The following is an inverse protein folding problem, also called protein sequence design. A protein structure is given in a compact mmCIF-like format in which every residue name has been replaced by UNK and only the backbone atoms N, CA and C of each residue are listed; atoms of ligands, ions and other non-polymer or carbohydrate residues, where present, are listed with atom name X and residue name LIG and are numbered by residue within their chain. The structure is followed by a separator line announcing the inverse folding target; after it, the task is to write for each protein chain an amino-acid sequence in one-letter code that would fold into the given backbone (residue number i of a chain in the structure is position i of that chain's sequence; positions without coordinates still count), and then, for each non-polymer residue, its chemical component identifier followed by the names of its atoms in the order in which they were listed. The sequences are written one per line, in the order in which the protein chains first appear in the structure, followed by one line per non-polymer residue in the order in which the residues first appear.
data_IF_349885572413
#
_entry.id   IF_349885572413
#
_cell.length_a   1.000
_cell.length_b   1.000
_cell.length_c   1.000
_cell.angle_alpha   90.00
_cell.angle_beta   90.00
_cell.angle_gamma   90.00
#
_symmetry.space_group_name_H-M   'P 1'
#
loop_
_entity.id
_entity.type
_entity.pdbx_description
1 polymer ?
#
# COMPACT_ATOMS: atom_id res chain seq x y z
N UNK A 1 3.15 17.16 6.87
CA UNK A 1 3.28 15.39 7.23
C UNK A 1 2.55 15.16 6.18
N UNK A 2 1.41 15.28 5.63
CA UNK A 2 0.17 15.49 4.46
C UNK A 2 1.03 15.61 2.57
N UNK A 3 1.89 16.70 3.02
CA UNK A 3 2.65 17.06 1.87
C UNK A 3 3.82 15.60 1.42
N UNK A 4 4.63 15.51 2.85
CA UNK A 4 5.13 14.52 2.44
C UNK A 4 4.77 13.10 2.25
N UNK A 5 3.68 12.78 2.63
CA UNK A 5 2.98 11.52 1.89
C UNK A 5 2.72 11.46 0.69
N UNK A 6 1.90 12.88 0.63
CA UNK A 6 1.76 13.22 -0.98
C UNK A 6 2.68 13.05 -2.11
N UNK A 7 3.42 13.48 -1.82
CA UNK A 7 4.96 13.66 -2.60
C UNK A 7 5.54 12.47 -3.06
N UNK A 8 5.94 10.96 -1.95
CA UNK A 8 6.15 10.43 -1.74
C UNK A 8 5.59 8.83 -2.25
N UNK A 9 4.16 9.56 -2.45
CA UNK A 9 2.81 8.62 -3.19
C UNK A 9 3.29 8.90 -4.88
N UNK A 10 3.54 10.05 -5.01
CA UNK A 10 3.14 10.63 -6.26
C UNK A 10 4.92 10.16 -7.26
N UNK A 11 5.78 10.16 -6.53
CA UNK A 11 6.83 9.62 -6.87
C UNK A 11 7.30 8.05 -7.16
N UNK A 12 6.69 7.31 -6.06
CA UNK A 12 6.16 5.75 -6.29
C UNK A 12 5.34 5.27 -7.55
N UNK A 13 4.13 6.12 -7.47
CA UNK A 13 3.09 5.93 -8.17
C UNK A 13 3.80 6.26 -9.74
N UNK A 14 4.53 7.19 -10.17
CA UNK A 14 5.47 7.88 -11.49
C UNK A 14 6.34 6.56 -11.63
N UNK A 15 7.06 5.67 -10.77
CA UNK A 15 8.43 5.04 -10.90
C UNK A 15 7.94 3.47 -11.52
N UNK A 16 6.55 2.81 -10.66
CA UNK A 16 5.75 1.91 -10.71
C UNK A 16 4.74 2.00 -11.87
N UNK A 17 4.29 3.21 -12.70
CA UNK A 17 3.11 3.43 -13.35
C UNK A 17 1.64 2.68 -12.33
N UNK A 18 1.49 3.03 -11.44
CA UNK A 18 0.40 3.19 -10.96
C UNK A 18 -0.90 4.75 -10.33
N UNK A 19 -2.10 3.70 -10.25
CA UNK A 19 -3.05 4.59 -10.27
C UNK A 19 -3.07 5.81 -8.65
N UNK A 20 -2.54 7.00 -8.61
CA UNK A 20 -2.36 7.53 -7.41
C UNK A 20 -3.32 7.48 -6.69
N UNK A 21 -4.94 7.73 -7.27
CA UNK A 21 -6.08 7.38 -6.33
C UNK A 21 -6.18 6.27 -5.79
N UNK A 22 -5.87 5.55 -6.60
CA UNK A 22 -5.82 3.96 -5.61
C UNK A 22 -4.98 3.45 -4.51
N UNK A 23 -3.57 4.14 -4.52
CA UNK A 23 -2.52 4.05 -3.96
C UNK A 23 -3.10 4.87 -2.65
N UNK A 24 -3.37 6.46 -2.86
CA UNK A 24 -4.26 6.90 -2.05
C UNK A 24 -5.62 6.13 -0.55
N UNK A 25 -6.07 5.33 -1.38
CA UNK A 25 -7.26 4.51 -0.78
C UNK A 25 -6.71 3.48 -0.46
N UNK A 26 -5.91 3.24 -0.48
CA UNK A 26 -5.39 1.75 0.05
C UNK A 26 -4.16 2.12 0.95
N UNK A 27 -3.90 3.34 1.52
CA UNK A 27 -2.90 3.75 2.31
C UNK A 27 -4.16 3.82 3.14
N UNK A 28 -4.86 4.70 2.72
CA UNK A 28 -6.10 4.80 3.76
C UNK A 28 -6.78 3.96 4.70
N UNK A 29 -7.02 3.02 3.75
CA UNK A 29 -7.63 1.50 4.36
C UNK A 29 -7.19 0.74 5.19
N UNK A 30 -5.24 0.68 5.01
CA UNK A 30 -4.23 -0.04 5.73
C UNK A 30 -3.63 0.81 6.70
N UNK A 31 -3.58 1.87 7.39
CA UNK A 31 -3.03 2.31 8.22
C UNK A 31 -4.06 4.15 8.46
N UNK A 32 -4.61 4.65 7.48
CA UNK A 32 -5.52 5.65 8.19
C UNK A 32 -4.37 6.51 7.58
N UNK A 33 -3.40 6.96 7.10
CA UNK A 33 -2.19 8.12 6.78
C UNK A 33 -1.42 7.68 8.37
N UNK A 34 -1.09 6.75 9.09
CA UNK A 34 -0.37 6.80 10.47
C UNK A 34 1.21 5.87 9.79
N UNK A 35 2.06 6.66 9.84
CA UNK A 35 3.36 6.25 9.39
C UNK A 35 3.95 5.21 10.02
N UNK A 36 3.28 5.18 11.48
CA UNK A 36 4.01 4.43 12.51
C UNK A 36 2.73 2.98 13.03
N UNK A 37 1.67 3.01 11.69
CA UNK A 37 1.03 1.89 11.99
C UNK A 37 1.87 0.24 12.07
N UNK A 38 1.47 -0.59 13.06
CA UNK A 38 1.72 -1.58 13.17
C UNK A 38 0.70 -2.92 13.11
N UNK A 39 0.47 -3.75 12.64
CA UNK A 39 -0.84 -4.62 12.92
C UNK A 39 -0.60 -5.61 14.18
N UNK A 40 -1.05 -6.84 14.53
CA UNK A 40 -0.85 -7.86 15.31
C UNK A 40 -0.13 -9.14 14.16
N UNK A 41 -0.12 -8.96 12.52
CA UNK A 41 0.78 -9.75 12.12
C UNK A 41 1.80 -9.46 11.81
N UNK A 42 2.59 -8.14 12.34
CA UNK A 42 3.61 -7.40 12.09
C UNK A 42 3.93 -6.88 10.90
N UNK A 43 2.44 -6.76 10.00
CA UNK A 43 2.47 -5.71 8.90
C UNK A 43 2.70 -4.03 9.55
N UNK A 44 3.54 -3.38 8.17
CA UNK A 44 3.91 -2.29 9.20
C UNK A 44 4.02 -0.83 8.47
N UNK A 45 4.11 0.44 8.92
CA UNK A 45 3.83 1.56 7.85
C UNK A 45 2.24 1.90 7.16
N UNK A 46 2.82 3.36 6.28
CA UNK A 46 1.69 3.89 5.50
C UNK A 46 0.82 2.61 5.16
N UNK A 47 1.46 1.61 4.20
CA UNK A 47 1.26 0.55 3.26
C UNK A 47 0.96 -1.07 4.00
N UNK A 48 1.37 -0.68 5.00
CA UNK A 48 1.32 -2.10 6.23
C UNK A 48 2.36 -3.00 5.35
N UNK A 49 3.26 -2.77 5.01
CA UNK A 49 4.41 -3.99 4.37
C UNK A 49 4.68 -5.08 5.70
N UNK A 50 4.26 -6.36 5.41
CA UNK A 50 4.80 -7.82 5.84
C UNK A 50 6.24 -7.56 5.37
N UNK A 51 6.95 -7.53 6.40
CA UNK A 51 8.75 -7.98 6.25
C UNK A 51 8.90 -9.45 6.30
N UNK A 52 8.37 -10.36 6.51
CA UNK A 52 8.33 -11.91 6.64
C UNK A 52 7.83 -12.33 5.10
N UNK A 53 6.47 -11.64 4.58
CA UNK A 53 6.22 -11.83 3.33
C UNK A 53 6.92 -11.14 2.27
N UNK A 54 7.89 -10.41 2.10
CA UNK A 54 8.64 -9.28 1.23
C UNK A 54 10.26 -9.01 1.87
N UNK A 55 10.38 -10.59 2.05
CA UNK A 55 12.14 -10.66 2.14
C UNK A 55 12.85 -9.67 1.33
N UNK A 56 12.91 -10.22 -0.56
CA UNK A 56 13.31 -9.60 -1.24
C UNK A 56 13.03 -7.90 -1.17
N UNK A 57 12.10 -8.02 -1.52
CA UNK A 57 11.42 -5.99 -0.83
C UNK A 57 12.58 -5.48 0.29
N UNK A 58 12.51 -5.66 1.22
CA UNK A 58 12.67 -5.34 2.72
C UNK A 58 14.62 -5.55 3.02
N UNK A 59 14.81 -6.12 2.14
CA UNK A 59 16.08 -6.55 2.15
C UNK A 59 17.00 -4.83 2.05
N UNK A 60 18.27 -4.83 2.97
CA UNK A 60 18.86 -3.62 3.06
C UNK A 60 18.12 -3.00 4.24
N UNK A 61 16.81 -2.45 4.73
CA UNK A 61 16.72 -2.03 5.26
C UNK A 61 15.99 -2.61 6.75
N UNK A 62 16.42 -2.04 7.83
CA UNK A 62 16.23 -1.60 9.31
C UNK A 62 14.97 -2.05 9.58
N UNK A 63 14.66 -2.59 10.84
CA UNK A 63 13.01 -2.27 11.31
C UNK A 63 12.73 -0.95 11.14
N UNK A 64 13.24 -0.23 11.66
CA UNK A 64 13.28 1.13 11.38
C UNK A 64 12.93 1.79 10.48
N UNK A 65 13.76 1.81 9.29
CA UNK A 65 13.44 2.16 8.25
C UNK A 65 12.67 2.13 7.40
N UNK A 66 11.56 0.61 7.66
CA UNK A 66 10.53 0.39 7.20
C UNK A 66 9.24 0.85 7.37
N UNK A 67 9.56 2.12 8.15
CA UNK A 67 8.41 2.99 8.47
C UNK A 67 8.14 3.99 8.31
N UNK A 68 9.98 4.33 7.42
CA UNK A 68 10.19 5.36 6.65
C UNK A 68 9.11 5.77 6.03
N UNK A 69 8.23 6.86 5.86
CA UNK A 69 7.43 7.49 4.44
C UNK A 69 7.85 6.93 2.79
N UNK A 70 9.07 7.46 2.69
CA UNK A 70 9.82 6.91 1.48
C UNK A 70 10.06 5.84 1.15
N UNK A 71 10.60 4.83 2.07
CA UNK A 71 10.57 3.05 1.98
C UNK A 71 9.21 2.45 2.04
N UNK A 72 8.69 2.83 2.78
CA UNK A 72 7.35 2.29 3.25
C UNK A 72 6.44 2.41 1.80
N UNK A 73 6.32 3.78 1.68
CA UNK A 73 5.33 3.99 0.32
C UNK A 73 6.20 2.97 -1.01
N UNK A 74 7.60 3.23 -1.49
CA UNK A 74 8.13 2.69 -2.10
C UNK A 74 7.86 1.26 -2.47
N UNK A 75 8.44 0.38 -0.92
CA UNK A 75 8.11 -1.06 -0.91
C UNK A 75 6.25 -1.83 -1.37
N UNK A 76 5.86 -0.97 -1.07
CA UNK A 76 4.22 -0.86 -0.72
C UNK A 76 3.89 -1.11 -2.25
N UNK A 77 4.25 -0.13 -3.33
CA UNK A 77 3.61 0.17 -4.19
C UNK A 77 4.63 -0.53 -5.07
N UNK A 78 5.73 -1.12 -4.83
CA UNK A 78 6.40 -2.46 -5.61
C UNK A 78 5.77 -3.63 -5.64
N UNK A 79 5.20 -3.87 -4.32
CA UNK A 79 4.45 -5.05 -4.23
C UNK A 79 2.73 -4.84 -4.88
N UNK A 80 2.58 -4.50 -4.85
CA UNK A 80 1.38 -3.77 -5.80
C UNK A 80 1.38 -4.24 -7.46
N UNK A 81 2.11 -3.44 -7.66
CA UNK A 81 3.02 -3.56 -8.92
C UNK A 81 3.24 -5.20 -9.72
N UNK A 82 3.93 -5.83 -8.58
CA UNK A 82 3.96 -6.97 -8.80
C UNK A 82 3.00 -8.38 -9.08
N UNK A 83 1.74 -7.44 -7.77
CA UNK A 83 0.67 -8.21 -7.90
C UNK A 83 -0.10 -7.91 -9.23
N UNK A 84 -0.15 -6.33 -9.63
CA UNK A 84 -0.75 -6.17 -10.64
C UNK A 84 -0.30 -6.72 -12.08
N UNK A 85 1.51 -7.27 -11.98
CA UNK A 85 1.21 -8.15 -12.80
C UNK A 85 1.28 -9.59 -13.20
N UNK A 86 1.01 -10.09 -11.96
CA UNK A 86 0.26 -11.47 -12.19
C UNK A 86 -0.83 -11.15 -11.88
N UNK A 87 -2.02 -10.38 -12.22
CA UNK A 87 -3.30 -10.53 -11.85
C UNK A 87 -3.71 -10.57 -13.13
N UNK A 88 -5.44 -10.86 -13.74
CA UNK A 88 -6.18 -10.76 -14.75
C UNK A 88 -6.46 -9.32 -14.66
N UNK A 89 -6.84 -8.54 -13.40
CA UNK A 89 -7.05 -7.85 -13.37
C UNK A 89 -6.82 -6.96 -11.98
N UNK A 90 -6.59 -5.49 -11.61
CA UNK A 90 -7.29 -4.82 -10.49
C UNK A 90 -7.76 -5.54 -8.91
N UNK A 91 -8.91 -6.28 -9.23
CA UNK A 91 -9.29 -7.08 -7.95
C UNK A 91 -8.45 -8.05 -7.87
N UNK A 92 -8.29 -8.90 -8.33
CA UNK A 92 -7.44 -9.96 -8.29
C UNK A 92 -5.96 -9.32 -7.83
N UNK A 93 -5.41 -8.50 -7.70
CA UNK A 93 -3.68 -7.96 -7.75
C UNK A 93 -4.25 -7.23 -6.11
N UNK A 94 -5.43 -6.42 -5.85
CA UNK A 94 -5.97 -6.14 -4.11
C UNK A 94 -6.29 -7.77 -3.43
N UNK A 95 -6.77 -8.71 -4.21
CA UNK A 95 -6.66 -9.75 -3.21
C UNK A 95 -5.79 -10.39 -3.05
N UNK A 96 -4.82 -10.36 -3.70
CA UNK A 96 -3.37 -11.01 -3.25
C UNK A 96 -2.72 -10.00 -2.83
N UNK A 97 -2.81 -8.33 -2.33
CA UNK A 97 -2.38 -7.81 -1.58
C UNK A 97 -2.95 -7.65 -0.09
N UNK A 98 -4.21 -7.84 -0.17
CA UNK A 98 -4.68 -8.26 1.44
C UNK A 98 -4.02 -9.33 1.63
N UNK A 99 -4.00 -10.56 1.05
CA UNK A 99 -3.38 -11.99 1.75
C UNK A 99 -4.72 -12.77 1.95
N UNK A 100 -5.59 -12.78 1.31
CA UNK A 100 -6.94 -13.34 1.27
C UNK A 100 -7.40 -13.96 -0.02
N UNK A 101 -7.52 -14.86 -0.32
CA UNK A 101 -8.57 -15.30 -1.50
C UNK A 101 -10.20 -15.08 -0.88
N UNK A 102 -10.08 -13.31 -1.54
CA UNK A 102 -11.47 -12.87 -0.77
C UNK A 102 -11.10 -11.42 -1.50
N UNK A 103 -11.47 -10.61 -2.71
CA UNK A 103 -10.73 -9.75 -3.19
C UNK A 103 -12.44 -8.66 -3.46
N UNK A 104 -13.58 -9.11 -3.07
CA UNK A 104 -14.48 -8.66 -3.61
C UNK A 104 -14.94 -7.53 -2.25
N UNK A 105 -15.09 -7.90 -1.40
CA UNK A 105 -15.16 -6.91 -0.27
C UNK A 105 -13.89 -6.31 -0.02
N UNK A 106 -12.77 -6.64 -0.20
CA UNK A 106 -11.40 -5.39 0.23
C UNK A 106 -11.73 -4.31 -1.48
N UNK A 107 -12.05 -4.79 -2.30
CA UNK A 107 -12.48 -3.61 -3.44
C UNK A 107 -13.20 -2.49 -2.94
N UNK A 108 -14.22 -2.94 -2.21
CA UNK A 108 -15.67 -2.15 -1.91
C UNK A 108 -15.24 -1.31 -1.04
N UNK A 109 -14.39 -2.38 0.19
CA UNK A 109 -13.67 -1.04 1.35
C UNK A 109 -12.79 0.26 0.30
N UNK A 110 -11.99 -0.23 -0.32
CA UNK A 110 -10.72 0.61 -1.40
C UNK A 110 -12.01 1.39 -2.29
N UNK A 111 -12.85 1.12 -2.73
CA UNK A 111 -13.68 2.32 -3.53
C UNK A 111 -14.59 3.29 -2.28
N UNK A 112 -15.19 2.36 -1.67
CA UNK A 112 -15.65 3.28 -0.27
C UNK A 112 -14.99 4.70 0.63
N UNK A 113 -13.39 4.27 0.78
CA UNK A 113 -12.73 4.72 1.05
C UNK A 113 -12.44 5.78 0.33
N UNK A 114 -12.22 5.76 -1.08
CA UNK A 114 -11.57 6.78 -2.66
C UNK A 114 -13.15 7.70 -2.37
N UNK A 115 -14.43 7.40 -2.24
CA UNK A 115 -15.62 7.83 -2.58
C UNK A 115 -15.62 9.07 -1.63
N UNK A 116 -15.55 8.73 0.12
CA UNK A 116 -15.19 9.53 1.12
C UNK A 116 -13.93 10.57 1.04
N UNK A 117 -12.85 10.17 0.45
CA UNK A 117 -11.80 11.17 0.81
C UNK A 117 -12.15 12.37 -0.97
N UNK A 118 -12.89 12.19 -1.59
CA UNK A 118 -13.20 12.93 -2.95
C UNK A 118 -14.56 13.81 -2.70
N UNK A 119 -15.54 13.32 -1.76
CA UNK A 119 -16.99 13.64 -1.64
C UNK A 119 -16.43 15.25 -0.64
N UNK A 120 -15.19 15.51 -0.26
CA UNK A 120 -14.95 16.76 0.45
C UNK A 120 -14.41 17.93 -0.37
#
# INVERSE_FOLDING_TARGET
MVDLIAHHIDMACLEHGLDAELVVALIARESSFLPWAKSKADCVGLMQVNPRAHKDKCKGYSQAELYHIPVNVEIGCKILREYMDKSKSVDEALGRYMGCQGAVSYKRDILATAAELYAL
#
